data_IF_207279932405
#
_entry.id   IF_207279932405
#
_cell.length_a   1.000
_cell.length_b   1.000
_cell.length_c   1.000
_cell.angle_alpha   90.00
_cell.angle_beta   90.00
_cell.angle_gamma   90.00
#
_symmetry.space_group_name_H-M   'P 1'
#
loop_
_entity.id
_entity.type
_entity.pdbx_description
1 polymer ?
#
# COMPACT_ATOMS: atom_id res chain seq x y z
N UNK A 1 6.29 18.42 10.89
CA UNK A 1 5.73 16.65 10.41
C UNK A 1 4.57 16.66 10.49
N UNK A 2 3.18 16.24 9.55
CA UNK A 2 3.37 16.51 7.95
C UNK A 2 2.01 16.58 7.63
N UNK A 3 1.86 17.96 6.88
CA UNK A 3 0.68 17.76 5.72
C UNK A 3 0.41 16.58 5.03
N UNK A 4 1.99 16.01 4.52
CA UNK A 4 1.57 15.07 3.46
C UNK A 4 0.77 13.77 4.62
N UNK A 5 0.46 13.33 5.80
CA UNK A 5 -0.31 12.67 6.21
C UNK A 5 -1.25 12.45 5.79
N UNK A 6 -1.99 13.48 5.60
CA UNK A 6 -3.55 13.60 5.06
C UNK A 6 -3.84 13.89 3.66
N UNK A 7 -2.54 13.46 3.11
CA UNK A 7 -2.81 13.92 1.20
C UNK A 7 -2.64 12.14 0.95
N UNK A 8 -3.99 11.99 0.03
CA UNK A 8 -3.68 10.33 0.02
C UNK A 8 -2.86 10.59 -1.59
N UNK A 9 -2.42 8.79 -1.11
CA UNK A 9 -1.51 8.15 -2.06
C UNK A 9 -0.17 8.73 -1.59
N UNK A 10 0.37 9.58 -0.69
CA UNK A 10 1.70 10.24 -0.28
C UNK A 10 2.17 8.83 0.28
N UNK A 11 3.45 8.36 0.17
CA UNK A 11 4.24 7.00 1.55
C UNK A 11 3.94 7.70 2.98
N UNK A 12 3.58 8.72 3.42
CA UNK A 12 3.50 8.72 4.91
C UNK A 12 2.13 8.54 4.98
N UNK A 13 1.22 8.89 4.16
CA UNK A 13 -0.53 8.46 4.49
C UNK A 13 -0.63 7.15 4.44
N UNK A 14 0.13 6.26 3.16
CA UNK A 14 0.31 5.04 2.94
C UNK A 14 0.62 3.97 4.33
N UNK A 15 1.60 4.36 4.62
CA UNK A 15 2.33 3.88 6.07
C UNK A 15 1.41 4.46 7.51
N UNK A 16 0.55 5.90 7.73
CA UNK A 16 -0.03 5.89 8.65
C UNK A 16 -1.78 4.78 8.12
N UNK A 17 -2.16 4.04 7.32
CA UNK A 17 -2.62 3.37 6.92
C UNK A 17 -2.64 2.42 7.33
N UNK A 18 -1.45 1.71 6.61
CA UNK A 18 -0.95 0.38 7.21
C UNK A 18 -0.71 0.08 9.05
N UNK A 19 -0.13 0.96 9.67
CA UNK A 19 -0.06 1.32 11.34
C UNK A 19 -1.49 1.65 11.85
N UNK A 20 -2.30 1.97 11.15
CA UNK A 20 -4.08 1.67 11.50
C UNK A 20 -4.50 -0.04 11.40
N UNK A 21 -4.01 -0.71 10.52
CA UNK A 21 -4.17 -1.81 10.14
C UNK A 21 -3.44 -3.05 11.16
N UNK A 22 -2.59 -2.53 11.47
CA UNK A 22 -2.22 -3.06 13.31
C UNK A 22 -3.40 -3.90 13.79
N UNK A 23 -3.10 -5.33 14.34
CA UNK A 23 -4.25 -6.17 15.11
C UNK A 23 -5.27 -6.85 13.90
N UNK A 24 -5.25 -6.49 12.50
CA UNK A 24 -6.14 -6.92 11.53
C UNK A 24 -5.84 -7.85 11.34
N UNK A 25 -7.39 -9.44 11.23
CA UNK A 25 -6.40 -10.94 10.40
C UNK A 25 -6.07 -10.84 8.94
N UNK A 26 -5.15 -11.80 8.74
CA UNK A 26 -4.59 -12.18 7.71
C UNK A 26 -5.72 -13.46 6.92
N UNK A 27 -6.10 -13.02 6.06
CA UNK A 27 -7.20 -14.19 5.28
C UNK A 27 -6.59 -14.08 3.66
N UNK A 28 -6.06 -15.07 3.65
CA UNK A 28 -5.90 -15.66 1.89
C UNK A 28 -6.43 -15.15 1.06
N UNK A 29 -6.10 -14.61 0.39
CA UNK A 29 -6.81 -14.03 -1.08
C UNK A 29 -7.45 -12.52 -1.19
N UNK A 30 -7.39 -12.07 0.43
CA UNK A 30 -7.79 -11.21 0.25
C UNK A 30 -7.45 -9.93 0.25
N UNK A 31 -8.38 -8.68 0.06
CA UNK A 31 -7.67 -7.33 -0.31
C UNK A 31 -8.77 -6.14 0.28
N UNK A 32 -8.01 -6.08 1.40
CA UNK A 32 -8.62 -5.01 2.37
C UNK A 32 -10.37 -5.20 2.45
N UNK A 33 -10.68 -6.31 3.00
CA UNK A 33 -12.27 -6.41 3.12
C UNK A 33 -12.73 -6.43 4.29
N UNK A 34 -14.33 -6.24 3.94
CA UNK A 34 -14.75 -6.81 5.77
C UNK A 34 -15.05 -8.05 5.63
N UNK A 35 -14.48 -8.79 6.79
CA UNK A 35 -14.51 -9.86 7.25
C UNK A 35 -16.51 -10.20 7.58
N UNK A 36 -16.65 -10.80 6.47
CA UNK A 36 -17.90 -11.88 6.35
C UNK A 36 -17.99 -13.36 5.95
N UNK A 37 -18.85 -13.79 6.42
CA UNK A 37 -19.70 -15.05 6.35
C UNK A 37 -19.88 -15.24 4.62
N UNK A 38 -20.38 -14.33 4.00
CA UNK A 38 -20.00 -14.06 2.41
C UNK A 38 -18.57 -14.24 1.78
N UNK A 39 -17.69 -13.39 2.16
CA UNK A 39 -16.64 -13.91 2.00
C UNK A 39 -15.62 -14.99 2.32
N UNK A 40 -15.92 -15.56 3.43
CA UNK A 40 -15.07 -16.36 3.70
C UNK A 40 -15.66 -17.64 3.05
N UNK A 41 -16.92 -17.80 2.73
CA UNK A 41 -17.52 -18.89 1.73
C UNK A 41 -16.74 -18.99 0.62
N UNK A 42 -16.45 -17.49 -0.24
CA UNK A 42 -16.02 -17.32 -1.17
C UNK A 42 -14.76 -17.48 -1.29
N UNK A 43 -13.80 -17.44 -0.70
CA UNK A 43 -12.43 -17.56 -0.59
C UNK A 43 -12.09 -19.22 -0.11
N UNK A 44 -12.92 -20.10 0.70
CA UNK A 44 -12.64 -20.79 1.41
C UNK A 44 -13.18 -21.94 -0.39
N UNK A 45 -13.92 -21.59 -0.89
CA UNK A 45 -14.47 -21.92 -2.55
C UNK A 45 -12.91 -21.94 -3.26
N UNK A 46 -12.35 -20.56 -3.52
CA UNK A 46 -11.35 -20.49 -3.97
C UNK A 46 -9.85 -20.67 -3.48
N UNK A 47 -9.94 -20.97 -2.76
CA UNK A 47 -8.42 -21.63 -1.50
C UNK A 47 -8.61 -22.65 -0.51
N UNK A 48 -9.17 -23.86 -0.90
CA UNK A 48 -9.67 -24.58 0.03
C UNK A 48 -8.47 -24.80 1.36
N UNK A 49 -6.95 -24.84 0.66
CA UNK A 49 -6.13 -25.57 1.45
C UNK A 49 -6.29 -24.37 2.76
N UNK A 50 -6.49 -23.19 2.46
CA UNK A 50 -6.14 -21.94 3.33
C UNK A 50 -7.02 -21.73 4.32
N UNK A 51 -8.67 -22.36 3.83
CA UNK A 51 -9.87 -22.27 5.14
C UNK A 51 -10.19 -23.12 5.09
N UNK A 52 -9.47 -24.63 5.70
CA UNK A 52 -10.21 -25.72 6.13
C UNK A 52 -10.35 -25.35 7.57
N UNK A 53 -11.39 -26.23 8.35
CA UNK A 53 -12.42 -26.64 9.50
C UNK A 53 -11.18 -26.34 10.67
N UNK A 54 -9.98 -26.32 10.85
CA UNK A 54 -9.33 -25.83 12.25
C UNK A 54 -9.11 -24.64 12.12
N UNK A 55 -9.41 -23.86 10.92
CA UNK A 55 -8.95 -22.31 10.81
C UNK A 55 -10.73 -21.68 10.98
N UNK A 56 -12.09 -22.30 11.28
CA UNK A 56 -13.16 -21.90 10.90
C UNK A 56 -13.73 -20.86 12.73
N UNK A 57 -13.03 -21.12 13.50
CA UNK A 57 -13.40 -20.52 14.50
C UNK A 57 -12.53 -19.07 15.07
N UNK A 58 -11.35 -19.04 14.26
CA UNK A 58 -11.02 -17.56 14.15
C UNK A 58 -11.33 -17.14 13.20
N UNK A 59 -11.87 -17.46 12.53
CA UNK A 59 -12.65 -16.49 10.93
C UNK A 59 -14.48 -16.45 11.79
N UNK A 60 -14.88 -17.07 12.40
CA UNK A 60 -15.97 -16.63 12.82
C UNK A 60 -16.04 -15.83 13.61
N UNK A 61 -14.67 -15.44 14.53
CA UNK A 61 -14.80 -14.60 15.61
C UNK A 61 -14.16 -13.10 14.85
N UNK A 62 -13.23 -13.07 13.59
CA UNK A 62 -12.84 -12.29 13.20
C UNK A 62 -14.46 -11.48 12.18
N UNK A 63 -15.50 -11.88 12.26
CA UNK A 63 -16.13 -11.67 11.20
C UNK A 63 -17.27 -11.33 12.99
N UNK A 64 -17.45 -11.66 13.60
CA UNK A 64 -18.19 -11.22 14.62
C UNK A 64 -17.40 -9.65 15.59
N UNK A 65 -16.22 -9.57 15.60
CA UNK A 65 -15.56 -8.49 16.06
C UNK A 65 -15.65 -7.57 14.58
N UNK A 66 -16.42 -7.71 13.47
CA UNK A 66 -16.46 -6.76 12.44
C UNK A 66 -15.04 -6.46 12.08
N UNK A 67 -14.20 -7.40 11.98
CA UNK A 67 -12.76 -6.71 11.42
C UNK A 67 -13.06 -6.50 9.64
N UNK A 68 -11.66 -5.95 9.51
CA UNK A 68 -11.37 -5.77 8.13
C UNK A 68 -10.00 -7.25 7.79
N UNK A 69 -9.97 -7.59 6.56
CA UNK A 69 -8.92 -8.35 6.71
C UNK A 69 -7.96 -8.24 5.24
N UNK A 70 -6.67 -8.54 5.17
CA UNK A 70 -5.92 -8.45 3.57
C UNK A 70 -5.40 -9.55 3.91
N UNK A 71 -4.51 -10.07 2.74
CA UNK A 71 -3.10 -11.34 2.77
C UNK A 71 -1.73 -9.94 2.39
N UNK A 72 -0.74 -10.31 2.41
CA UNK A 72 0.48 -9.58 2.19
C UNK A 72 0.29 -8.66 1.31
N UNK A 73 0.30 -9.10 0.26
CA UNK A 73 0.19 -7.61 -1.09
C UNK A 73 -1.43 -7.16 -0.64
N UNK A 74 -2.01 -8.05 -0.66
CA UNK A 74 -3.79 -7.88 -0.18
C UNK A 74 -3.61 -6.25 0.52
N UNK A 75 -2.91 -5.90 1.31
CA UNK A 75 -2.88 -4.72 2.26
C UNK A 75 -2.09 -3.68 1.48
N UNK A 76 -1.72 -3.87 0.06
CA UNK A 76 -1.41 -2.91 -0.71
C UNK A 76 -1.74 -2.54 -1.34
N UNK A 77 -2.39 -3.70 -2.42
CA UNK A 77 -3.43 -3.26 -3.29
C UNK A 77 -5.23 -2.59 -2.39
N UNK A 78 -5.02 -3.12 -1.61
CA UNK A 78 -6.33 -2.86 -0.74
C UNK A 78 -6.27 -1.37 -0.46
N UNK A 79 -5.07 -0.70 -0.10
CA UNK A 79 -5.33 0.97 0.50
C UNK A 79 -5.89 1.36 -1.35
N UNK A 80 -4.57 0.88 -2.27
CA UNK A 80 -5.16 1.62 -3.73
C UNK A 80 -6.58 1.42 -4.18
N UNK A 81 -7.40 0.33 -4.34
CA UNK A 81 -8.44 0.33 -4.38
C UNK A 81 -9.55 0.73 -3.18
N UNK A 82 -9.42 0.75 -2.40
CA UNK A 82 -10.26 1.77 -1.17
C UNK A 82 -10.16 3.07 -1.34
N UNK A 83 -9.32 3.63 -2.55
CA UNK A 83 -9.26 5.00 -2.35
C UNK A 83 -8.17 5.64 -1.32
N UNK A 84 -6.88 4.99 -0.97
CA UNK A 84 -5.98 5.54 -0.14
C UNK A 84 -6.82 5.39 1.19
N UNK A 85 -7.55 4.11 1.40
CA UNK A 85 -7.97 3.55 2.44
C UNK A 85 -9.23 4.33 2.74
N UNK A 86 -10.05 4.80 2.30
CA UNK A 86 -11.20 5.76 2.13
C UNK A 86 -12.34 4.65 3.07
N UNK A 87 -12.50 5.14 4.15
CA UNK A 87 -13.85 4.44 5.43
C UNK A 87 -13.16 3.14 5.65
N UNK A 88 -12.22 2.60 5.36
CA UNK A 88 -11.57 1.33 6.07
C UNK A 88 -11.68 0.93 7.42
N UNK A 89 -11.05 2.26 7.78
CA UNK A 89 -10.76 2.37 9.18
C UNK A 89 -11.64 2.25 10.10
N UNK A 90 -12.57 3.71 9.99
CA UNK A 90 -13.94 4.06 10.48
C UNK A 90 -14.64 2.51 10.72
N UNK A 91 -14.52 1.59 9.37
CA UNK A 91 -15.50 0.69 9.57
C UNK A 91 -14.74 -0.68 10.61
N UNK A 92 -13.68 -0.59 10.95
CA UNK A 92 -13.48 -1.51 12.23
C UNK A 92 -14.54 -1.77 13.20
N UNK A 93 -14.59 -2.61 13.37
CA UNK A 93 -15.53 -2.80 14.78
C UNK A 93 -17.00 -2.49 14.62
N UNK A 94 -17.32 -2.49 13.33
CA UNK A 94 -18.50 -1.34 13.17
C UNK A 94 -19.33 -2.00 11.99
N UNK A 95 -20.71 -1.67 12.15
CA UNK A 95 -21.43 -2.30 10.82
C UNK A 95 -21.04 -1.52 9.06
N UNK A 96 -20.53 -0.17 9.46
CA UNK A 96 -19.95 0.44 8.31
C UNK A 96 -18.95 -0.16 7.54
N UNK A 97 -19.61 0.11 6.21
CA UNK A 97 -19.23 -0.24 4.30
C UNK A 97 -18.26 0.80 3.82
N UNK A 98 -17.39 0.05 3.33
CA UNK A 98 -16.63 1.32 2.29
C UNK A 98 -16.54 0.64 0.72
N UNK A 99 -16.33 1.27 -0.34
CA UNK A 99 -16.14 0.81 -1.39
C UNK A 99 -14.59 0.33 -1.69
N UNK A 100 -14.44 -0.65 -2.57
CA UNK A 100 -13.66 -1.08 -3.09
C UNK A 100 -13.87 -1.63 -4.78
N UNK A 101 -12.76 -0.33 -5.96
CA UNK A 101 -12.75 -0.64 -7.02
C UNK A 101 -11.41 -1.43 -7.25
N UNK A 102 -11.62 -2.63 -7.63
CA UNK A 102 -10.27 -3.40 -8.79
C UNK A 102 -9.78 -2.13 -9.49
N UNK A 103 -8.29 -2.39 -9.79
CA UNK A 103 -7.39 -2.22 -10.56
C UNK A 103 -7.63 -0.74 -10.17
N UNK A 104 -8.08 -0.02 -8.76
CA UNK A 104 -8.43 1.55 -9.30
C UNK A 104 -6.27 1.73 -8.98
N UNK A 105 -6.19 3.32 -9.07
CA UNK A 105 -5.20 4.09 -8.79
C UNK A 105 -4.09 3.32 -9.37
N UNK A 106 -4.16 2.56 -10.87
CA UNK A 106 -3.09 2.11 -11.48
C UNK A 106 -2.36 0.95 -10.81
N UNK A 107 -2.89 0.64 -9.62
CA UNK A 107 -2.83 -0.66 -9.10
C UNK A 107 -2.99 -2.22 -9.36
N UNK A 108 -2.80 -2.71 -10.17
CA UNK A 108 -2.80 -3.81 -10.66
C UNK A 108 -3.04 -4.97 -9.54
N UNK A 109 -3.99 -6.26 -9.55
CA UNK A 109 -4.39 -7.89 -9.12
C UNK A 109 -2.51 -8.42 -9.86
N UNK A 110 -1.74 -8.48 -8.46
CA UNK A 110 -0.76 -9.12 -8.98
C UNK A 110 -0.28 -10.03 -7.68
N UNK A 111 0.55 -11.25 -7.42
CA UNK A 111 0.90 -11.95 -6.93
C UNK A 111 2.03 -10.84 -5.71
N UNK A 112 2.60 -11.29 -4.60
CA UNK A 112 3.53 -10.45 -4.25
C UNK A 112 4.53 -10.34 -4.99
N UNK A 113 5.15 -11.66 -5.48
CA UNK A 113 6.20 -11.38 -6.56
C UNK A 113 6.04 -10.86 -8.26
N UNK A 114 4.70 -10.81 -7.94
CA UNK A 114 3.89 -10.14 -9.62
C UNK A 114 4.09 -8.84 -9.21
N UNK A 115 4.11 -8.19 -7.86
CA UNK A 115 4.27 -6.69 -7.47
C UNK A 115 5.40 -6.11 -7.71
N UNK A 116 6.73 -7.10 -7.58
CA UNK A 116 7.99 -6.44 -7.50
C UNK A 116 8.06 -6.47 -9.33
N UNK A 117 7.99 -7.66 -9.93
CA UNK A 117 7.79 -7.73 -11.46
C UNK A 117 7.55 -6.67 -11.95
N UNK A 118 6.25 -5.99 -11.98
CA UNK A 118 5.40 -5.11 -12.20
C UNK A 118 6.00 -3.52 -11.52
N UNK A 119 6.65 -3.31 -10.57
CA UNK A 119 7.05 -1.85 -10.30
C UNK A 119 8.97 -1.98 -11.26
N UNK A 120 9.16 -3.31 -11.02
CA UNK A 120 10.27 -3.27 -12.21
C UNK A 120 10.28 -2.50 -13.51
N UNK A 121 9.21 -3.34 -13.64
CA UNK A 121 8.31 -2.66 -14.87
C UNK A 121 7.76 -1.58 -15.47
N UNK A 122 7.83 -0.88 -14.62
CA UNK A 122 7.46 1.01 -14.62
C UNK A 122 8.73 1.73 -14.39
N UNK A 123 10.17 0.88 -14.32
CA UNK A 123 11.36 2.06 -14.04
C UNK A 123 11.17 2.34 -12.81
N UNK A 124 10.57 1.76 -11.72
CA UNK A 124 10.89 1.77 -9.95
C UNK A 124 12.11 1.51 -9.36
N UNK A 125 12.45 2.45 -8.53
CA UNK A 125 13.61 1.80 -7.80
C UNK A 125 13.16 0.99 -6.96
N UNK A 126 14.68 -0.35 -6.64
CA UNK A 126 14.60 -1.43 -6.17
C UNK A 126 16.20 -1.87 -5.93
N UNK A 127 16.31 -2.26 -5.10
CA UNK A 127 17.93 -3.01 -4.09
C UNK A 127 17.81 -4.13 -3.04
N UNK A 128 18.68 -4.70 -2.75
CA UNK A 128 18.87 -5.65 -2.09
C UNK A 128 18.63 -5.11 -0.53
N UNK A 129 19.09 -5.73 0.35
CA UNK A 129 18.46 -5.21 1.75
C UNK A 129 20.22 -4.09 2.08
N UNK A 130 20.44 -4.65 1.81
CA UNK A 130 22.49 -3.57 2.19
C UNK A 130 21.98 -2.32 1.39
N UNK A 131 21.42 -2.24 0.71
CA UNK A 131 21.12 -0.61 -0.07
C UNK A 131 19.76 -0.30 0.61
N UNK A 132 19.26 -0.57 1.47
CA UNK A 132 17.44 0.05 1.78
C UNK A 132 17.83 1.31 2.47
N UNK A 133 16.83 2.26 1.59
CA UNK A 133 16.67 3.69 2.00
C UNK A 133 16.21 3.73 2.90
N UNK A 134 16.36 4.90 3.94
CA UNK A 134 15.84 5.20 5.01
C UNK A 134 14.04 6.41 4.65
N UNK A 135 13.47 5.11 3.74
CA UNK A 135 12.23 5.78 2.67
C UNK A 135 11.22 5.23 3.22
N UNK A 136 10.41 5.25 4.29
CA UNK A 136 9.14 4.93 4.41
C UNK A 136 7.99 4.69 3.68
N UNK A 137 6.79 3.94 3.33
CA UNK A 137 6.27 3.14 2.88
C UNK A 137 6.44 2.72 1.19
N UNK A 138 8.10 2.09 0.99
CA UNK A 138 8.66 1.16 0.12
C UNK A 138 7.90 -0.54 0.37
N UNK A 139 8.23 -1.13 -0.50
CA UNK A 139 7.96 -2.36 -0.24
C UNK A 139 9.25 -2.95 -0.06
N UNK A 140 8.91 -4.06 0.85
CA UNK A 140 10.01 -5.06 1.71
C UNK A 140 9.67 -6.62 0.80
N UNK A 141 10.41 -7.36 0.48
CA UNK A 141 9.77 -8.52 0.19
C UNK A 141 10.98 -9.88 0.06
N UNK A 142 10.33 -10.54 0.34
CA UNK A 142 10.77 -11.84 -0.28
C UNK A 142 10.06 -13.17 -1.27
N UNK A 143 10.26 -13.92 -1.26
CA UNK A 143 9.93 -15.14 -1.97
C UNK A 143 8.82 -15.51 -1.94
N UNK A 144 7.53 -15.33 -2.37
CA UNK A 144 5.72 -15.09 -2.16
C UNK A 144 5.42 -14.35 -0.85
N UNK A 145 6.25 -13.18 -0.68
CA UNK A 145 6.01 -12.37 0.76
C UNK A 145 6.00 -11.13 0.52
N UNK A 146 5.67 -10.53 1.15
CA UNK A 146 5.83 -8.80 0.93
C UNK A 146 5.39 -7.92 2.39
N UNK A 147 5.91 -6.79 2.44
CA UNK A 147 5.31 -5.71 3.94
C UNK A 147 5.99 -4.37 3.32
N UNK A 148 5.63 -3.66 4.31
CA UNK A 148 5.59 -2.13 4.24
C UNK A 148 6.46 -1.60 5.10
N UNK A 149 8.15 -0.90 4.49
CA UNK A 149 8.64 -0.35 5.23
C UNK A 149 8.06 1.07 6.12
N UNK A 150 8.06 1.20 7.35
CA UNK A 150 7.92 2.48 7.62
C UNK A 150 8.63 3.48 8.56
N UNK A 151 10.42 3.05 8.10
CA UNK A 151 10.97 3.33 9.11
C UNK A 151 11.80 3.40 10.02
N UNK A 152 12.80 3.70 10.49
CA UNK A 152 13.27 3.37 11.80
C UNK A 152 13.63 2.11 12.07
N UNK A 153 14.10 1.29 10.86
CA UNK A 153 14.50 -0.10 10.79
C UNK A 153 12.73 -1.25 11.39
N UNK A 154 11.55 -0.94 11.03
CA UNK A 154 10.20 -1.75 10.89
C UNK A 154 9.67 -1.59 10.05
N UNK A 155 8.84 -3.08 9.50
CA UNK A 155 7.67 -3.03 8.79
C UNK A 155 6.87 -3.28 9.17
N UNK A 156 6.00 -2.77 8.52
CA UNK A 156 4.33 -3.80 8.92
C UNK A 156 4.07 -4.56 7.97
N UNK A 157 3.11 -6.02 8.20
CA UNK A 157 2.92 -7.25 6.90
C UNK A 157 2.05 -7.35 7.69
N UNK A 158 1.25 -8.42 6.65
CA UNK A 158 -0.03 -8.91 7.02
C UNK A 158 0.45 -10.49 7.03
N UNK A 159 1.62 -11.41 8.23
CA UNK A 159 2.50 -11.94 8.03
C UNK A 159 1.75 -13.41 7.85
N UNK A 160 1.01 -13.68 7.94
CA UNK A 160 -0.20 -14.48 7.63
C UNK A 160 -1.16 -14.96 9.22
N UNK A 161 -1.72 -16.04 8.35
CA UNK A 161 -3.11 -16.82 9.14
C UNK A 161 -2.78 -16.51 10.91
N UNK A 162 -1.91 -16.62 10.96
CA UNK A 162 -1.50 -16.95 12.89
C UNK A 162 -1.11 -16.29 13.64
N UNK A 163 -0.75 -14.89 12.47
CA UNK A 163 -0.34 -13.46 13.07
C UNK A 163 -1.03 -12.05 12.69
N UNK A 164 -1.42 -11.88 11.34
CA UNK A 164 -2.44 -11.04 11.15
C UNK A 164 -1.48 -9.95 10.61
N UNK A 165 -1.93 -8.76 10.83
CA UNK A 165 -1.28 -7.39 10.48
C UNK A 165 -0.34 -7.31 11.53
N UNK A 166 1.20 -7.22 11.47
CA UNK A 166 2.22 -6.70 12.29
C UNK A 166 3.02 -6.01 12.29
N UNK A 167 3.68 -5.13 13.15
CA UNK A 167 4.84 -4.43 13.37
C UNK A 167 6.04 -5.39 13.33
N UNK A 168 6.99 -5.70 12.60
CA UNK A 168 8.18 -6.48 12.57
C UNK A 168 9.60 -5.28 12.32
N UNK A 169 10.38 -5.88 12.88
CA UNK A 169 11.80 -5.46 13.25
C UNK A 169 12.52 -6.03 11.84
N UNK A 170 13.14 -5.24 10.71
CA UNK A 170 13.16 -5.57 9.59
C UNK A 170 14.40 -6.53 9.54
N UNK A 171 15.16 -6.43 10.99
CA UNK A 171 16.26 -7.17 10.41
C UNK A 171 16.00 -8.87 11.28
N UNK A 172 14.59 -8.85 11.80
CA UNK A 172 14.32 -10.12 12.16
C UNK A 172 13.57 -11.47 10.94
N UNK A 173 13.55 -10.44 9.88
CA UNK A 173 13.04 -11.09 8.80
C UNK A 173 13.58 -11.28 7.86
N UNK A 174 13.68 -12.53 7.27
CA UNK A 174 14.19 -12.50 5.59
C UNK A 174 14.23 -11.92 4.56
N UNK A 175 13.98 -10.64 4.96
CA UNK A 175 13.72 -9.45 3.57
C UNK A 175 14.86 -9.50 2.51
N UNK A 176 14.63 -9.98 0.84
CA UNK A 176 15.43 -9.94 0.66
C UNK A 176 16.04 -8.57 -0.02
N UNK A 177 14.73 -7.82 -0.86
CA UNK A 177 14.87 -6.73 -1.44
C UNK A 177 13.87 -5.99 -1.02
N UNK A 178 14.01 -4.33 -1.71
CA UNK A 178 13.26 -3.42 -1.16
C UNK A 178 12.43 -2.83 -2.45
N UNK A 179 11.50 -2.09 -2.75
CA UNK A 179 10.98 -1.87 -4.03
C UNK A 179 10.15 -0.23 -4.06
N UNK A 180 10.28 0.34 -4.54
CA UNK A 180 9.47 1.71 -4.65
C UNK A 180 7.87 1.13 -5.72
N UNK A 181 6.96 1.45 -4.79
CA UNK A 181 5.48 1.28 -5.17
C UNK A 181 5.28 2.28 -6.27
N UNK A 182 4.81 1.93 -7.93
CA UNK A 182 4.44 3.12 -8.91
C UNK A 182 3.27 3.56 -8.47
N UNK A 183 2.91 3.61 -7.33
CA UNK A 183 1.66 3.84 -7.51
C UNK A 183 1.31 4.97 -6.13
N UNK A 184 2.35 4.80 -5.42
CA UNK A 184 2.61 5.75 -4.26
C UNK A 184 3.73 6.83 -3.96
N UNK A 185 2.98 8.71 -4.10
CA UNK A 185 3.93 9.28 -4.49
C UNK A 185 4.98 9.43 -2.88
N UNK A 186 5.92 9.52 -3.35
CA UNK A 186 7.32 9.70 -2.04
C UNK A 186 8.15 10.72 -2.15
N UNK A 187 7.37 12.03 -2.94
CA UNK A 187 7.86 13.45 -3.19
C UNK A 187 9.07 13.16 -3.65
N UNK A 188 9.95 14.23 -2.94
CA UNK A 188 11.58 14.07 -3.00
C UNK A 188 12.33 13.07 -2.90
N UNK A 189 11.79 12.09 -2.53
CA UNK A 189 12.36 10.87 -1.70
C UNK A 189 13.74 10.49 -2.62
N UNK A 190 15.18 10.47 -2.11
CA UNK A 190 16.28 9.90 -2.70
C UNK A 190 16.64 8.27 -2.85
N UNK A 191 16.17 7.83 -3.69
CA UNK A 191 16.81 6.51 -3.60
C UNK A 191 17.77 6.08 -4.77
N UNK A 192 18.60 5.34 -3.43
CA UNK A 192 19.94 4.83 -4.00
C UNK A 192 20.23 3.27 -3.71
N UNK A 193 20.04 2.79 -4.83
CA UNK A 193 19.86 1.24 -5.36
C UNK A 193 20.32 0.67 -6.82
N UNK A 194 20.28 -0.53 -6.98
CA UNK A 194 20.60 -1.03 -8.43
C UNK A 194 19.40 -1.14 -9.01
N UNK A 195 18.88 -0.32 -9.84
CA UNK A 195 17.83 -0.16 -10.39
C UNK A 195 17.12 0.93 -10.65
N UNK A 196 17.51 2.09 -10.16
CA UNK A 196 17.11 3.44 -10.17
C UNK A 196 17.52 3.81 -11.67
N UNK A 197 16.93 3.33 -12.68
CA UNK A 197 16.79 4.48 -13.78
C UNK A 197 15.78 5.56 -13.19
N UNK A 198 16.86 7.14 -13.19
CA UNK A 198 16.68 8.01 -13.02
C UNK A 198 15.18 8.22 -13.61
N UNK A 199 14.13 8.72 -13.38
CA UNK A 199 13.08 9.21 -14.36
C UNK A 199 13.41 10.17 -15.29
N UNK A 200 13.57 10.26 -16.24
CA UNK A 200 13.76 11.29 -17.40
C UNK A 200 12.44 12.33 -17.33
N UNK A 201 11.73 12.42 -16.00
CA UNK A 201 11.49 13.74 -15.82
C UNK A 201 11.98 14.31 -15.21
N UNK A 202 12.86 15.63 -15.38
CA UNK A 202 13.42 16.40 -14.47
C UNK A 202 12.15 16.89 -13.44
N UNK A 203 12.66 16.47 -12.10
CA UNK A 203 11.80 16.95 -10.86
C UNK A 203 11.55 18.76 -11.35
N UNK A 204 10.27 18.79 -12.05
CA UNK A 204 10.03 20.05 -12.02
C UNK A 204 10.34 21.05 -10.92
N UNK A 205 11.65 21.51 -10.68
CA UNK A 205 11.63 22.55 -9.36
C UNK A 205 10.38 24.06 -9.60
N UNK A 206 9.43 23.15 -9.48
CA UNK A 206 8.47 23.98 -9.69
C UNK A 206 7.41 24.47 -8.58
N UNK A 207 7.97 25.45 -7.46
CA UNK A 207 7.48 25.73 -5.90
C UNK A 207 6.39 26.27 -6.80
N UNK A 208 4.75 26.10 -6.90
CA UNK A 208 3.57 26.87 -6.73
C UNK A 208 3.95 28.48 -6.04
N UNK A 209 3.92 29.75 -6.81
CA UNK A 209 4.17 30.62 -6.65
C UNK A 209 5.10 31.29 -7.22
N UNK A 210 6.35 30.91 -7.65
CA UNK A 210 7.39 31.50 -7.98
C UNK A 210 7.35 32.66 -9.33
N UNK A 211 6.40 32.13 -10.05
CA UNK A 211 5.49 33.47 -10.93
C UNK A 211 4.21 33.17 -10.88
N UNK A 212 3.43 34.77 -11.90
CA UNK A 212 2.24 34.91 -11.29
C UNK A 212 1.69 34.27 -12.79
N UNK A 213 1.06 33.52 -12.91
CA UNK A 213 0.35 32.58 -14.10
C UNK A 213 -1.12 33.68 -14.56
N UNK A 214 -1.20 33.32 -15.98
CA UNK A 214 -2.24 34.56 -16.65
C UNK A 214 -2.68 33.32 -17.74
N UNK A 215 -3.84 33.86 -17.99
CA UNK A 215 -4.49 33.36 -19.47
C UNK A 215 -3.53 32.77 -20.60
N UNK A 216 -3.37 32.23 -21.02
CA UNK A 216 -1.96 32.25 -21.69
C UNK A 216 -0.69 31.56 -21.59
N UNK A 217 -0.48 31.67 -20.27
CA UNK A 217 0.77 31.24 -19.42
C UNK A 217 1.12 29.73 -19.94
N UNK A 218 2.12 29.19 -20.42
CA UNK A 218 2.21 27.69 -20.44
C UNK A 218 3.76 27.57 -20.06
N UNK A 219 3.57 26.09 -19.75
CA UNK A 219 4.56 25.54 -18.66
C UNK A 219 4.36 24.06 -17.67
N UNK A 220 5.32 23.59 -17.14
CA UNK A 220 4.96 22.48 -15.95
C UNK A 220 3.97 23.02 -15.17
N UNK A 221 4.51 24.17 -14.89
CA UNK A 221 3.72 24.93 -13.36
C UNK A 221 2.19 25.30 -13.69
N UNK A 222 2.30 25.75 -14.98
CA UNK A 222 -0.06 25.55 -15.26
C UNK A 222 0.12 24.30 -15.47
N UNK A 223 0.50 23.30 -16.06
CA UNK A 223 -0.06 21.65 -15.82
C UNK A 223 -0.21 21.24 -14.38
N UNK A 224 1.02 21.57 -13.32
CA UNK A 224 0.21 21.16 -12.03
C UNK A 224 -0.58 22.08 -11.30
N UNK A 225 -0.84 23.35 -11.78
CA UNK A 225 -1.90 23.75 -11.03
C UNK A 225 -3.49 23.06 -11.95
N UNK A 226 -3.53 22.96 -13.39
CA UNK A 226 -4.77 22.56 -13.63
C UNK A 226 -4.91 21.14 -13.11
N UNK A 227 -4.08 19.87 -12.93
CA UNK A 227 -3.98 18.76 -11.78
C UNK A 227 -4.79 18.88 -11.17
N UNK A 228 -4.20 20.32 -10.02
CA UNK A 228 -4.29 20.26 -8.67
C UNK A 228 -6.30 20.79 -8.47
N UNK A 229 -6.32 21.83 -9.65
CA UNK A 229 -7.92 22.25 -9.86
C UNK A 229 -8.45 21.11 -10.04
N UNK A 230 -8.37 20.06 -10.81
CA UNK A 230 -9.25 19.19 -11.67
C UNK A 230 -9.65 17.96 -10.41
N UNK A 231 -8.31 18.00 -9.02
CA UNK A 231 -8.44 17.63 -7.71
C UNK A 231 -9.66 17.97 -7.21
N UNK A 232 -9.87 19.00 -7.65
CA UNK A 232 -10.61 20.40 -6.40
C UNK A 232 -12.33 19.92 -6.39
N UNK A 233 -12.84 19.70 -8.33
CA UNK A 233 -13.95 19.91 -8.66
C UNK A 233 -14.52 18.36 -8.64
#
# INVERSE_FOLDING_TARGET
MSERINIPFTNEHFVAFCEKMLGQPYWYGSVVYKCTENLRARKAKQYPAHYGSSRTARYRDDIAKKKVCADCVGLIKGYNWTNGGQGVIESIGTDRTFSSKYGAHGCPDKSANGMFSYAKSKGCAWGTMDTLPEVPGIALRFDGHVGVYIGGGYAVEERGFNYGCVKTKVSSRKWTHWYQLPFVDYGNAVFTGGGATKPDTPASEYTLGTRTLKKGSKGADVKALQEFLLQLG
#
